data_IF_745805312411
#
_entry.id   IF_745805312411
#
_cell.length_a   1.000
_cell.length_b   1.000
_cell.length_c   1.000
_cell.angle_alpha   90.00
_cell.angle_beta   90.00
_cell.angle_gamma   90.00
#
_symmetry.space_group_name_H-M   'P 1'
#
loop_
_entity.id
_entity.type
_entity.pdbx_description
1 polymer ?
#
# COMPACT_ATOMS: atom_id res chain seq x y z
N UNK A 1 30.95 -50.96 -5.93
CA UNK A 1 30.33 -50.56 -5.10
C UNK A 1 30.82 -48.77 -4.84
N UNK A 2 29.52 -48.39 -4.52
CA UNK A 2 29.69 -47.43 -5.08
C UNK A 2 30.13 -45.42 -4.41
N UNK A 3 30.73 -44.88 -5.08
CA UNK A 3 31.88 -43.60 -5.04
C UNK A 3 30.96 -42.72 -4.35
N UNK A 4 30.93 -42.04 -3.47
CA UNK A 4 30.65 -40.72 -3.07
C UNK A 4 30.33 -39.78 -3.56
N UNK A 5 29.02 -39.16 -3.36
CA UNK A 5 28.50 -38.20 -3.75
C UNK A 5 29.07 -36.95 -3.13
N UNK A 6 29.44 -36.06 -4.28
CA UNK A 6 29.68 -34.78 -4.12
C UNK A 6 28.83 -33.73 -3.99
N UNK A 7 28.76 -33.01 -2.93
CA UNK A 7 27.78 -32.20 -2.00
C UNK A 7 28.22 -31.05 -3.22
N UNK A 8 27.26 -30.56 -4.28
CA UNK A 8 27.14 -29.40 -4.75
C UNK A 8 26.92 -28.43 -4.00
N UNK A 9 27.94 -27.63 -3.48
CA UNK A 9 27.19 -26.04 -2.75
C UNK A 9 26.78 -25.12 -3.98
N UNK A 10 25.54 -25.29 -4.22
CA UNK A 10 24.44 -24.10 -5.27
C UNK A 10 24.90 -22.82 -4.33
N UNK A 11 26.05 -22.14 -4.83
CA UNK A 11 26.14 -20.87 -4.49
C UNK A 11 25.26 -19.82 -4.75
N UNK A 12 24.18 -19.53 -3.68
CA UNK A 12 23.41 -18.62 -3.73
C UNK A 12 24.03 -17.40 -4.34
N UNK A 13 23.56 -17.20 -5.52
CA UNK A 13 23.56 -15.83 -6.03
C UNK A 13 22.85 -15.06 -5.62
N UNK A 14 23.54 -14.73 -4.54
CA UNK A 14 22.22 -13.40 -3.70
C UNK A 14 22.53 -12.15 -4.52
N UNK A 15 21.36 -12.14 -5.31
CA UNK A 15 21.26 -10.72 -6.41
C UNK A 15 21.52 -9.36 -5.39
N UNK A 16 22.99 -8.52 -5.43
CA UNK A 16 23.23 -7.85 -4.47
C UNK A 16 21.20 -6.65 -5.16
N UNK A 17 20.65 -6.80 -3.95
CA UNK A 17 19.22 -5.88 -3.85
C UNK A 17 19.78 -4.27 -4.40
N UNK A 18 19.15 -4.11 -5.61
CA UNK A 18 19.80 -2.77 -5.97
C UNK A 18 19.22 -1.69 -5.17
N UNK A 19 19.48 -1.02 -4.63
CA UNK A 19 19.11 -0.21 -3.39
C UNK A 19 18.13 0.57 -4.39
N UNK A 20 17.05 0.72 -3.89
CA UNK A 20 15.65 1.17 -4.83
C UNK A 20 15.70 2.83 -4.14
N UNK A 21 15.97 4.12 -4.94
CA UNK A 21 15.98 5.04 -5.00
C UNK A 21 14.86 5.73 -3.92
N UNK A 22 15.31 6.25 -2.61
CA UNK A 22 14.68 6.75 -2.12
C UNK A 22 13.79 6.38 -0.91
N UNK A 23 14.03 4.48 -0.85
CA UNK A 23 14.29 3.75 0.12
C UNK A 23 14.70 3.64 0.93
N UNK A 24 15.09 3.30 2.27
CA UNK A 24 15.97 2.73 3.23
C UNK A 24 16.22 1.34 2.49
N UNK A 25 17.44 0.74 3.10
CA UNK A 25 18.28 -0.45 2.77
C UNK A 25 17.12 -1.40 3.22
N UNK A 26 16.75 -1.01 4.28
CA UNK A 26 15.38 -2.38 4.58
C UNK A 26 14.70 -1.54 4.99
N UNK A 27 13.07 -1.72 4.53
CA UNK A 27 11.78 -1.25 5.09
C UNK A 27 11.67 -1.88 6.50
N UNK A 28 11.55 -0.75 7.48
CA UNK A 28 10.77 -1.05 9.30
C UNK A 28 9.68 -0.02 9.31
N UNK A 29 8.40 -0.43 8.75
CA UNK A 29 7.46 0.66 8.56
C UNK A 29 6.01 -0.34 9.36
N UNK A 30 4.86 0.76 9.26
CA UNK A 30 3.45 0.63 9.56
C UNK A 30 2.87 1.31 8.47
N UNK A 31 1.58 0.31 8.47
CA UNK A 31 0.56 0.67 8.14
C UNK A 31 0.17 2.39 8.41
N UNK A 32 -0.52 3.53 7.82
CA UNK A 32 -1.47 4.15 8.68
C UNK A 32 -3.09 3.84 8.48
N UNK A 33 -3.41 2.60 7.97
CA UNK A 33 -4.81 2.20 8.20
C UNK A 33 -5.66 2.86 8.91
N UNK A 34 -7.12 3.22 8.82
CA UNK A 34 -8.14 3.78 8.83
C UNK A 34 -7.71 5.62 9.10
N UNK A 35 -7.06 5.96 8.88
CA UNK A 35 -6.55 7.23 9.03
C UNK A 35 -7.00 8.41 7.09
N UNK A 36 -6.78 7.40 5.86
CA UNK A 36 -7.52 8.47 5.23
C UNK A 36 -8.79 7.05 3.72
N UNK A 37 -8.43 6.19 4.70
CA UNK A 37 -9.28 5.26 4.43
C UNK A 37 -9.84 3.94 5.24
N UNK A 38 -11.18 4.73 6.06
CA UNK A 38 -11.39 4.42 7.06
C UNK A 38 -12.36 3.00 7.37
N UNK A 39 -11.69 2.03 7.87
CA UNK A 39 -12.04 0.68 8.20
C UNK A 39 -12.41 0.90 9.89
N UNK A 40 -14.29 0.50 9.87
CA UNK A 40 -14.82 0.90 11.22
C UNK A 40 -14.32 -0.51 12.55
N UNK A 41 -13.86 -1.45 12.31
CA UNK A 41 -13.59 -2.62 13.35
C UNK A 41 -12.37 -2.25 13.99
N UNK A 42 -11.47 -0.84 13.16
CA UNK A 42 -9.85 -1.08 13.80
C UNK A 42 -10.59 0.36 15.07
N UNK A 43 -11.76 0.91 14.59
CA UNK A 43 -11.91 1.94 15.77
C UNK A 43 -13.41 2.15 16.12
N UNK A 44 -13.84 0.93 16.63
CA UNK A 44 -15.50 0.57 16.22
C UNK A 44 -16.18 1.74 17.43
N UNK A 45 -15.96 2.28 18.64
CA UNK A 45 -16.17 3.19 19.53
C UNK A 45 -16.54 4.78 19.02
N UNK A 46 -15.45 5.20 18.51
CA UNK A 46 -15.06 6.03 17.32
C UNK A 46 -16.22 6.23 16.17
N UNK A 47 -16.10 4.93 15.65
CA UNK A 47 -17.07 4.89 14.26
C UNK A 47 -18.86 5.52 14.61
N UNK A 48 -19.06 4.31 16.31
CA UNK A 48 -20.33 4.67 16.36
C UNK A 48 -20.39 6.33 16.95
N UNK A 49 -19.73 6.70 17.72
CA UNK A 49 -19.73 8.10 17.96
C UNK A 49 -19.61 9.29 16.21
N UNK A 50 -19.49 9.00 15.82
CA UNK A 50 -19.13 9.36 14.35
C UNK A 50 -20.42 9.66 13.62
N UNK A 51 -20.94 8.49 13.95
CA UNK A 51 -23.24 8.40 13.70
C UNK A 51 -22.79 6.53 12.49
N UNK A 52 -21.58 5.87 12.41
CA UNK A 52 -21.24 4.65 12.03
C UNK A 52 -22.36 3.83 12.62
N UNK A 53 -22.05 2.61 11.65
CA UNK A 53 -23.30 1.33 12.71
C UNK A 53 -21.98 0.46 12.72
N UNK A 54 -22.40 -0.47 13.20
CA UNK A 54 -21.68 -1.73 13.32
C UNK A 54 -22.98 -3.08 13.14
N UNK A 55 -22.37 -3.76 12.11
CA UNK A 55 -22.98 -5.38 11.57
C UNK A 55 -22.41 -6.41 11.10
N UNK A 56 -23.07 -7.85 11.19
CA UNK A 56 -21.70 -8.70 10.73
C UNK A 56 -21.72 -8.62 9.58
N UNK A 57 -22.60 -7.93 8.78
CA UNK A 57 -22.54 -7.61 6.88
C UNK A 57 -22.65 -6.42 6.60
N UNK A 58 -21.31 -6.33 6.25
CA UNK A 58 -21.05 -4.63 6.01
C UNK A 58 -21.80 -4.01 4.83
N UNK A 59 -22.41 -4.74 4.18
CA UNK A 59 -22.91 -3.94 3.28
C UNK A 59 -24.71 -3.80 3.62
N UNK A 60 -24.84 -4.47 5.11
CA UNK A 60 -26.54 -4.17 5.25
C UNK A 60 -26.47 -2.96 6.66
N UNK A 61 -25.06 -1.96 6.78
CA UNK A 61 -25.59 -1.10 7.73
C UNK A 61 -24.13 0.15 7.27
N UNK A 62 -24.51 1.57 8.21
CA UNK A 62 -23.35 1.81 8.39
C UNK A 62 -22.04 2.18 8.02
N UNK A 63 -21.53 0.93 7.46
CA UNK A 63 -19.92 0.44 7.92
C UNK A 63 -19.10 1.18 6.81
N UNK A 64 -19.07 1.72 6.13
CA UNK A 64 -18.05 2.18 5.47
C UNK A 64 -18.25 3.56 4.54
N UNK A 65 -16.93 4.61 4.52
CA UNK A 65 -17.25 5.99 4.51
C UNK A 65 -17.94 6.16 3.01
N UNK A 66 -18.30 5.34 2.13
CA UNK A 66 -19.56 5.26 1.11
C UNK A 66 -21.08 5.48 1.72
N UNK A 67 -21.23 4.77 2.60
CA UNK A 67 -22.67 4.42 3.36
C UNK A 67 -22.42 5.68 4.20
N UNK A 68 -21.73 5.80 5.20
CA UNK A 68 -21.54 7.27 5.42
C UNK A 68 -21.78 8.88 5.01
N UNK A 69 -20.67 9.06 3.71
CA UNK A 69 -21.23 10.18 3.13
C UNK A 69 -22.87 9.83 2.69
N UNK A 70 -23.32 8.96 2.10
CA UNK A 70 -24.73 8.79 1.66
C UNK A 70 -25.83 9.36 3.21
N UNK A 71 -25.58 8.65 4.39
CA UNK A 71 -26.27 9.01 5.50
C UNK A 71 -26.05 10.37 6.18
N UNK A 72 -24.83 11.06 5.87
CA UNK A 72 -24.73 12.04 6.52
C UNK A 72 -24.14 13.48 5.09
N UNK A 73 -24.51 13.64 4.25
CA UNK A 73 -24.04 13.93 2.94
C UNK A 73 -23.74 15.88 3.39
N UNK A 74 -24.93 16.44 4.53
CA UNK A 74 -24.38 17.74 4.94
C UNK A 74 -22.68 18.13 5.93
N UNK A 75 -23.18 16.67 6.45
CA UNK A 75 -21.71 16.98 7.43
C UNK A 75 -20.51 16.02 7.32
N UNK A 76 -20.80 14.87 6.77
CA UNK A 76 -19.72 14.34 6.48
C UNK A 76 -18.15 14.73 6.52
N UNK A 77 -17.94 16.10 5.61
CA UNK A 77 -16.35 16.39 5.33
C UNK A 77 -16.12 17.25 7.05
N UNK A 78 -16.99 17.61 7.88
CA UNK A 78 -16.25 17.91 9.13
C UNK A 78 -16.22 16.85 9.78
N UNK A 79 -16.82 15.71 10.04
CA UNK A 79 -16.93 14.64 10.49
C UNK A 79 -15.70 14.11 10.30
N UNK A 80 -15.45 13.84 9.38
CA UNK A 80 -14.25 12.70 8.90
C UNK A 80 -12.76 13.83 8.98
N UNK A 81 -12.73 15.02 8.64
CA UNK A 81 -12.09 16.30 8.38
C UNK A 81 -11.56 15.99 10.53
N UNK A 82 -12.49 16.27 11.35
CA UNK A 82 -11.85 15.50 13.20
C UNK A 82 -11.56 14.59 12.87
N UNK A 83 -11.93 13.01 12.05
CA UNK A 83 -11.41 11.83 12.84
C UNK A 83 -9.89 12.06 11.81
N UNK A 84 -9.73 12.54 11.10
CA UNK A 84 -8.50 12.31 10.47
C UNK A 84 -7.48 13.31 11.22
N UNK A 85 -7.88 14.21 11.58
CA UNK A 85 -7.04 15.42 12.53
C UNK A 85 -7.13 15.07 13.87
N UNK A 86 -7.47 13.95 14.70
CA UNK A 86 -7.44 13.11 15.55
C UNK A 86 -7.12 11.73 15.38
N UNK A 87 -6.80 10.80 14.86
CA UNK A 87 -6.39 9.35 14.55
C UNK A 87 -4.98 9.80 13.65
N UNK A 88 -4.41 10.53 13.25
CA UNK A 88 -3.21 10.47 12.92
C UNK A 88 -2.15 11.76 13.74
N UNK A 89 -1.99 11.96 14.71
CA UNK A 89 -1.06 13.45 14.93
C UNK A 89 0.31 13.08 15.22
N UNK A 90 0.74 14.39 15.69
CA UNK A 90 2.25 14.61 15.62
C UNK A 90 2.76 13.67 17.14
N UNK A 91 1.78 13.23 17.83
CA UNK A 91 2.25 12.33 18.84
C UNK A 91 2.53 11.01 18.36
N UNK A 92 1.53 10.70 17.85
CA UNK A 92 2.10 9.49 16.70
C UNK A 92 2.97 9.06 16.47
N UNK A 93 3.59 10.40 15.43
CA UNK A 93 4.49 10.40 14.54
C UNK A 93 6.05 10.52 15.77
N UNK A 94 5.73 11.39 17.02
CA UNK A 94 6.78 10.76 17.41
C UNK A 94 7.15 9.59 18.25
N UNK A 95 5.99 9.00 18.85
CA UNK A 95 5.67 7.93 18.85
C UNK A 95 6.35 6.42 17.92
N UNK A 96 6.31 6.52 16.35
CA UNK A 96 6.75 5.88 15.37
C UNK A 96 8.25 5.99 15.26
N UNK A 97 8.87 7.28 15.48
CA UNK A 97 10.55 7.60 15.78
C UNK A 97 11.06 6.97 16.71
N UNK A 98 10.37 6.87 17.83
CA UNK A 98 10.51 6.25 19.04
C UNK A 98 10.65 5.42 19.21
N UNK A 99 9.70 4.32 17.99
CA UNK A 99 10.01 3.08 17.70
C UNK A 99 11.23 2.41 16.57
N UNK A 100 11.68 3.51 16.15
CA UNK A 100 12.74 3.32 15.11
C UNK A 100 12.05 3.28 13.93
N UNK A 101 10.82 3.25 13.25
CA UNK A 101 9.81 2.85 11.74
C UNK A 101 10.59 4.33 10.96
N UNK A 102 10.80 3.92 10.02
CA UNK A 102 11.61 4.62 8.54
C UNK A 102 10.31 4.60 7.68
N UNK A 103 9.47 3.73 7.69
CA UNK A 103 8.83 4.20 6.77
C UNK A 103 7.14 3.99 6.73
N UNK A 104 6.51 4.78 6.04
CA UNK A 104 4.82 4.06 6.22
C UNK A 104 4.20 3.81 4.73
N UNK A 105 3.21 2.71 5.28
CA UNK A 105 2.31 2.47 4.17
C UNK A 105 0.84 3.73 3.94
N UNK A 106 0.44 4.63 3.35
CA UNK A 106 -0.69 5.43 3.22
C UNK A 106 -0.96 4.56 2.46
N UNK A 107 -2.73 4.08 3.16
CA UNK A 107 -3.76 3.92 2.50
C UNK A 107 -4.89 4.68 1.94
N UNK A 108 -5.10 5.29 0.47
CA UNK A 108 -6.03 6.30 -0.60
C UNK A 108 -6.64 5.29 -0.77
N UNK A 109 -8.05 6.46 -0.69
CA UNK A 109 -9.05 6.18 -1.44
C UNK A 109 -9.01 7.18 -3.07
N UNK A 110 -9.22 6.61 -4.37
CA UNK A 110 -9.48 7.53 -5.33
C UNK A 110 -10.17 8.74 -5.26
N UNK A 111 -11.60 8.87 -3.76
CA UNK A 111 -12.06 9.98 -3.91
C UNK A 111 -10.96 11.11 -3.46
N UNK A 112 -10.07 10.61 -3.01
CA UNK A 112 -8.55 12.02 -2.54
C UNK A 112 -8.08 12.17 -3.21
N UNK A 113 -9.01 12.18 -4.79
CA UNK A 113 -8.74 13.45 -6.08
C UNK A 113 -10.04 13.73 -6.13
N UNK A 114 -10.53 14.60 -5.59
CA UNK A 114 -12.20 15.01 -5.65
C UNK A 114 -12.78 15.07 -6.90
N UNK A 115 -12.04 15.66 -7.96
CA UNK A 115 -12.61 15.84 -9.17
C UNK A 115 -12.89 14.52 -10.12
N UNK A 116 -12.44 13.02 -9.33
CA UNK A 116 -12.19 12.19 -10.22
C UNK A 116 -13.72 11.33 -9.54
N UNK A 117 -14.51 12.13 -8.33
CA UNK A 117 -15.66 11.71 -8.01
C UNK A 117 -16.84 11.89 -8.40
N UNK A 118 -17.89 11.16 -9.23
CA UNK A 118 -19.06 11.35 -9.35
C UNK A 118 -20.26 11.54 -8.52
N UNK A 119 -20.18 12.51 -8.10
CA UNK A 119 -21.03 12.80 -6.99
C UNK A 119 -22.09 13.12 -7.24
N UNK A 120 -22.73 12.27 -8.28
CA UNK A 120 -24.49 12.20 -8.54
C UNK A 120 -24.52 10.28 -7.74
N UNK A 121 -23.64 9.97 -8.38
CA UNK A 121 -23.69 8.76 -7.48
C UNK A 121 -22.59 8.09 -6.78
N UNK A 122 -21.77 8.69 -6.77
CA UNK A 122 -20.97 8.15 -5.79
C UNK A 122 -20.53 9.21 -4.55
N UNK A 123 -20.69 8.61 -3.15
CA UNK A 123 -20.97 9.23 -1.96
C UNK A 123 -19.32 9.27 -1.40
N UNK A 124 -18.45 10.06 -0.99
CA UNK A 124 -17.19 10.41 -0.23
C UNK A 124 -17.01 10.97 -0.01
N UNK A 125 -16.11 11.44 1.50
CA UNK A 125 -15.37 12.78 2.32
C UNK A 125 -15.04 13.54 1.65
N UNK A 126 -15.03 15.11 1.75
CA UNK A 126 -14.05 15.84 1.15
C UNK A 126 -12.71 16.50 2.02
N UNK A 127 -11.49 16.76 1.44
CA UNK A 127 -10.70 17.55 2.37
C UNK A 127 -9.75 16.54 2.87
N UNK A 128 -9.45 15.39 1.97
CA UNK A 128 -8.46 14.44 2.31
C UNK A 128 -7.02 14.43 1.82
N UNK A 129 -7.05 15.66 0.73
CA UNK A 129 -6.07 15.97 0.15
C UNK A 129 -5.16 16.71 0.85
N UNK A 130 -5.53 17.64 1.50
CA UNK A 130 -5.28 18.65 2.90
C UNK A 130 -4.69 17.41 3.84
N UNK A 131 -5.25 16.58 4.26
CA UNK A 131 -5.42 15.86 5.72
C UNK A 131 -3.88 14.90 5.04
N UNK A 132 -3.65 14.76 3.90
CA UNK A 132 -2.51 14.14 3.37
C UNK A 132 -1.07 14.71 3.03
N UNK A 133 -0.82 16.08 2.90
CA UNK A 133 -0.38 17.11 2.40
C UNK A 133 0.38 17.21 4.21
N UNK A 134 -0.66 17.70 5.52
CA UNK A 134 0.10 17.82 6.21
C UNK A 134 0.30 16.36 7.01
N UNK A 135 -0.02 15.26 7.35
CA UNK A 135 0.60 13.81 7.67
C UNK A 135 2.01 13.83 6.57
N UNK A 136 2.11 13.72 5.27
CA UNK A 136 3.30 13.39 4.37
C UNK A 136 4.34 14.85 4.84
N UNK A 137 3.87 16.11 5.37
CA UNK A 137 5.06 17.29 5.46
C UNK A 137 5.42 16.55 7.11
N UNK A 138 4.66 16.46 7.78
CA UNK A 138 5.12 16.14 9.36
C UNK A 138 5.65 14.61 9.46
N UNK A 139 5.62 13.51 8.64
CA UNK A 139 6.68 12.49 8.32
C UNK A 139 7.98 12.66 8.00
N UNK A 140 8.25 13.78 6.29
CA UNK A 140 8.96 14.59 5.97
C UNK A 140 9.97 14.93 7.38
N UNK A 141 9.48 15.87 7.63
CA UNK A 141 10.45 16.32 8.81
C UNK A 141 11.31 15.56 10.56
N UNK A 142 10.27 14.46 10.14
CA UNK A 142 10.82 13.21 11.10
C UNK A 142 11.67 12.23 9.92
N UNK A 143 11.46 12.39 8.98
CA UNK A 143 12.76 11.46 8.53
C UNK A 143 12.12 10.22 7.80
N UNK A 144 10.85 10.25 8.13
CA UNK A 144 10.12 9.17 7.51
C UNK A 144 9.88 8.83 6.44
N UNK A 145 10.14 8.24 5.39
CA UNK A 145 9.34 7.67 3.96
C UNK A 145 8.22 7.17 3.97
N UNK A 146 7.67 8.00 2.97
CA UNK A 146 5.81 6.75 2.67
C UNK A 146 6.11 6.18 1.01
N UNK A 147 5.16 4.92 1.24
CA UNK A 147 4.38 4.36 0.06
C UNK A 147 2.91 5.12 -0.02
N UNK A 148 2.90 5.54 -1.01
CA UNK A 148 1.27 5.87 -1.16
C UNK A 148 0.53 5.06 -1.82
N UNK A 149 -0.44 4.25 -1.27
CA UNK A 149 -1.18 3.02 -1.82
C UNK A 149 -2.81 3.46 -2.28
N UNK A 150 -2.73 2.93 -3.22
CA UNK A 150 -4.41 3.36 -3.94
C UNK A 150 -4.88 1.39 -3.58
N UNK A 151 -5.47 2.15 -2.49
CA UNK A 151 -6.28 1.28 -1.59
C UNK A 151 -7.43 0.83 -1.87
N UNK A 152 -8.42 1.71 -1.85
CA UNK A 152 -9.91 1.85 -2.74
C UNK A 152 -9.70 2.62 -3.94
N UNK A 153 -10.40 1.18 -4.89
CA UNK A 153 -10.05 1.47 -6.16
C UNK A 153 -11.71 2.21 -7.00
N UNK A 154 -11.57 3.03 -8.09
CA UNK A 154 -13.06 3.50 -8.84
C UNK A 154 -13.78 1.81 -8.96
N UNK A 155 -14.75 2.21 -8.50
CA UNK A 155 -15.71 0.76 -8.87
C UNK A 155 -15.32 -0.52 -8.19
N UNK A 156 -14.74 -0.41 -6.98
CA UNK A 156 -14.68 -1.45 -6.16
C UNK A 156 -14.02 -2.83 -6.67
N UNK A 157 -12.27 -2.66 -6.25
CA UNK A 157 -11.78 -3.88 -6.57
C UNK A 157 -12.05 -5.43 -5.70
N UNK A 158 -12.61 -5.36 -4.94
CA UNK A 158 -12.98 -6.94 -4.17
C UNK A 158 -13.91 -6.63 -3.61
N UNK A 159 -14.89 -7.73 -3.56
CA UNK A 159 -16.41 -7.56 -2.90
C UNK A 159 -16.35 -7.65 -1.32
N UNK A 160 -17.45 -7.11 -0.96
CA UNK A 160 -17.31 -7.42 0.63
C UNK A 160 -16.52 -7.34 1.66
N UNK A 161 -15.74 -5.70 1.34
CA UNK A 161 -14.50 -5.68 1.96
C UNK A 161 -14.98 -4.34 2.28
N UNK A 162 -14.40 -3.68 3.59
CA UNK A 162 -14.50 -2.29 3.92
C UNK A 162 -13.59 -1.29 3.27
N UNK A 163 -12.11 -2.02 3.42
CA UNK A 163 -11.09 -1.03 2.96
C UNK A 163 -10.80 -0.79 1.50
N UNK A 164 -12.15 -1.10 0.77
CA UNK A 164 -12.59 -0.61 -0.96
C UNK A 164 -13.67 0.75 -0.53
N UNK A 165 -13.78 1.20 0.37
CA UNK A 165 -14.50 2.46 0.77
C UNK A 165 -15.96 2.16 1.09
N UNK A 166 -16.52 1.09 -0.16
CA UNK A 166 -17.80 0.74 -0.22
C UNK A 166 -17.49 -0.85 -0.17
N UNK A 167 -18.45 -1.26 1.46
CA UNK A 167 -18.62 -2.79 1.27
C UNK A 167 -19.69 -2.85 -0.30
N UNK A 168 -19.65 -4.15 -0.99
CA UNK A 168 -20.88 -4.71 -1.63
C UNK A 168 -19.89 -5.77 -2.59
N UNK A 169 -20.99 -6.48 -3.16
CA UNK A 169 -20.62 -7.54 -3.95
C UNK A 169 -20.51 -7.21 -5.27
N UNK A 170 -21.48 -5.71 -5.79
CA UNK A 170 -21.03 -5.40 -7.07
C UNK A 170 -19.45 -4.52 -7.55
N UNK A 171 -18.98 -5.87 -8.48
CA UNK A 171 -17.04 -5.26 -8.47
C UNK A 171 -17.62 -4.90 -9.74
N UNK A 172 -16.95 -3.40 -9.90
CA UNK A 172 -17.08 -2.94 -11.23
C UNK A 172 -15.89 -2.37 -11.96
N UNK A 173 -14.40 -2.87 -10.91
CA UNK A 173 -13.02 -1.82 -11.19
C UNK A 173 -12.30 -2.65 -12.32
N UNK A 174 -12.51 -3.93 -12.88
CA UNK A 174 -11.93 -4.52 -13.74
C UNK A 174 -12.92 -4.18 -15.45
N UNK A 175 -13.10 -2.80 -15.42
CA UNK A 175 -13.36 -2.51 -16.89
C UNK A 175 -12.35 -1.44 -16.79
N UNK A 176 -12.37 -1.00 -17.97
CA UNK A 176 -12.02 0.15 -19.27
C UNK A 176 -11.93 1.82 -18.32
N UNK A 177 -13.29 1.58 -17.91
CA UNK A 177 -13.50 3.21 -17.63
C UNK A 177 -13.55 2.99 -15.88
N UNK A 178 -13.17 1.71 -15.31
CA UNK A 178 -12.50 2.26 -13.88
C UNK A 178 -11.22 2.09 -13.99
N UNK A 179 -10.51 1.43 -14.56
CA UNK A 179 -9.17 1.63 -15.24
C UNK A 179 -8.68 2.60 -15.43
N UNK A 180 -9.28 3.09 -15.98
CA UNK A 180 -9.26 4.86 -16.49
C UNK A 180 -8.62 5.93 -16.03
N UNK A 181 -10.17 5.96 -14.94
CA UNK A 181 -10.10 6.93 -13.71
C UNK A 181 -8.68 6.43 -12.38
N UNK A 182 -8.22 5.13 -12.25
CA UNK A 182 -7.40 4.89 -11.71
C UNK A 182 -5.95 5.04 -12.61
N UNK A 183 -5.99 5.50 -13.72
CA UNK A 183 -4.52 5.75 -14.41
C UNK A 183 -4.84 7.29 -14.25
N UNK A 184 -5.84 8.07 -14.10
CA UNK A 184 -5.76 9.27 -14.05
C UNK A 184 -5.63 9.95 -12.39
N UNK A 185 -5.95 8.74 -11.42
CA UNK A 185 -5.59 9.09 -10.00
C UNK A 185 -4.06 8.75 -9.78
N UNK A 186 -3.66 7.74 -10.92
CA UNK A 186 -1.63 7.48 -10.94
C UNK A 186 -1.16 8.49 -11.51
N UNK A 187 -1.63 9.52 -12.26
CA UNK A 187 -0.56 10.38 -13.26
C UNK A 187 -1.44 11.95 -11.84
N UNK A 188 -2.52 11.78 -11.17
CA UNK A 188 -2.28 13.20 -10.38
C UNK A 188 -1.45 12.96 -9.53
N UNK A 189 -1.34 11.84 -8.67
CA UNK A 189 -0.70 11.59 -7.66
C UNK A 189 0.91 11.16 -7.70
N UNK A 190 1.68 10.80 -8.92
CA UNK A 190 2.93 11.37 -9.28
C UNK A 190 2.87 12.60 -9.75
N UNK A 191 2.08 13.71 -10.01
CA UNK A 191 2.54 14.73 -10.29
C UNK A 191 3.13 15.70 -9.06
N UNK A 192 2.09 15.29 -7.82
CA UNK A 192 2.00 15.68 -6.40
C UNK A 192 3.36 15.02 -6.16
N UNK A 193 3.88 14.23 -6.13
CA UNK A 193 5.08 13.43 -5.52
C UNK A 193 6.45 14.04 -6.25
N UNK A 194 6.42 14.95 -7.32
CA UNK A 194 7.34 15.41 -8.15
C UNK A 194 6.97 16.87 -7.40
N UNK A 195 5.86 17.72 -8.02
CA UNK A 195 6.15 18.85 -7.35
C UNK A 195 5.43 19.57 -6.29
N UNK A 196 4.68 18.81 -5.65
CA UNK A 196 4.02 19.82 -4.39
C UNK A 196 5.09 18.97 -3.31
N UNK A 197 6.07 20.12 -2.17
CA UNK A 197 6.94 20.04 -1.49
C UNK A 197 6.44 18.95 -0.41
N UNK A 198 5.34 19.28 -0.25
CA UNK A 198 5.02 18.53 0.67
C UNK A 198 4.73 16.48 0.86
N UNK A 199 4.75 16.31 -0.54
CA UNK A 199 5.06 14.82 -1.10
C UNK A 199 6.72 14.63 -1.08
N UNK A 200 7.61 15.27 -0.98
CA UNK A 200 8.48 14.97 -1.35
C UNK A 200 9.12 13.99 -0.31
N UNK A 201 8.65 13.45 0.09
CA UNK A 201 8.98 12.04 0.79
C UNK A 201 8.18 10.56 0.72
N UNK A 202 7.45 11.05 -0.39
CA UNK A 202 6.52 10.21 -1.15
C UNK A 202 7.65 9.38 -2.20
N UNK A 203 7.80 8.22 -2.27
CA UNK A 203 9.13 7.54 -2.99
C UNK A 203 8.51 6.10 -3.35
N UNK A 204 7.06 5.67 -2.83
CA UNK A 204 6.70 4.57 -4.07
C UNK A 204 5.04 4.95 -3.98
N UNK A 205 4.33 4.61 -5.62
CA UNK A 205 3.19 4.68 -5.14
C UNK A 205 2.62 3.00 -5.67
N UNK A 206 1.31 2.55 -5.28
CA UNK A 206 0.96 1.17 -5.54
C UNK A 206 -0.09 1.25 -6.64
N UNK A 207 0.10 0.01 -7.44
CA UNK A 207 -0.81 0.53 -8.27
C UNK A 207 -2.41 -0.02 -7.78
N UNK A 208 -2.65 -0.76 -6.70
CA UNK A 208 -3.92 -1.80 -6.30
C UNK A 208 -3.63 -2.16 -5.45
N UNK A 209 -4.44 -2.27 -3.79
CA UNK A 209 -4.48 -3.14 -2.90
C UNK A 209 -5.35 -4.20 -3.07
N UNK A 210 -4.70 -5.37 -2.49
CA UNK A 210 -5.41 -6.45 -2.71
C UNK A 210 -6.67 -6.73 -3.85
N UNK A 211 -6.51 -6.81 -5.40
CA UNK A 211 -7.43 -7.08 -6.05
C UNK A 211 -7.54 -8.82 -6.15
N UNK A 212 -9.08 -8.82 -6.54
CA UNK A 212 -9.32 -10.47 -6.33
C UNK A 212 -8.56 -11.35 -7.02
N UNK A 213 -8.34 -12.62 -6.06
CA UNK A 213 -7.31 -13.41 -6.20
C UNK A 213 -7.25 -14.38 -7.32
N UNK A 214 -8.68 -14.88 -7.76
CA UNK A 214 -9.06 -15.57 -9.07
C UNK A 214 -8.82 -14.76 -10.29
N UNK A 215 -7.70 -14.47 -11.21
CA UNK A 215 -6.83 -13.69 -12.08
C UNK A 215 -8.37 -13.70 -13.27
N UNK A 216 -9.08 -14.91 -13.56
CA UNK A 216 -10.02 -15.43 -14.11
C UNK A 216 -11.36 -13.87 -13.64
N UNK A 217 -11.79 -13.67 -12.97
CA UNK A 217 -12.15 -12.47 -12.47
C UNK A 217 -11.41 -11.22 -12.84
N UNK A 218 -10.43 -10.88 -13.32
CA UNK A 218 -9.61 -9.47 -13.53
C UNK A 218 -9.73 -9.34 -14.90
N UNK A 219 -10.51 -9.42 -15.72
CA UNK A 219 -9.85 -9.18 -17.33
C UNK A 219 -9.09 -7.72 -17.58
N UNK A 220 -8.07 -8.30 -18.48
CA UNK A 220 -7.21 -7.28 -18.81
C UNK A 220 -6.22 -6.51 -17.55
N UNK A 221 -6.32 -7.24 -16.21
CA UNK A 221 -5.48 -6.80 -15.13
C UNK A 221 -3.63 -6.56 -15.32
N UNK A 222 -3.45 -7.60 -16.56
CA UNK A 222 -1.98 -6.77 -16.48
C UNK A 222 -1.85 -6.27 -17.91
N UNK A 223 -2.69 -5.53 -18.29
CA UNK A 223 -2.77 -4.59 -19.64
C UNK A 223 -2.90 -3.30 -18.50
N UNK A 224 -3.59 -3.35 -16.95
CA UNK A 224 -3.53 -1.59 -16.65
C UNK A 224 -2.46 -1.74 -15.75
N UNK A 225 -2.22 -3.16 -15.59
CA UNK A 225 -0.01 -2.91 -14.58
C UNK A 225 0.65 -2.66 -15.42
N UNK A 226 0.77 -2.65 -16.86
CA UNK A 226 1.67 -1.95 -17.73
C UNK A 226 1.26 -0.50 -18.03
N UNK A 227 -0.15 0.17 -18.35
CA UNK A 227 -0.52 1.17 -18.07
C UNK A 227 -0.45 1.79 -17.26
N UNK A 228 -0.10 1.57 -15.91
CA UNK A 228 0.29 1.80 -14.72
C UNK A 228 1.88 2.54 -14.97
N UNK A 229 2.26 1.59 -15.12
CA UNK A 229 3.64 2.33 -14.96
C UNK A 229 4.19 3.31 -16.10
N UNK A 230 3.78 2.91 -17.45
CA UNK A 230 3.58 3.67 -18.52
C UNK A 230 3.14 5.23 -17.90
N UNK A 231 1.58 5.11 -17.01
CA UNK A 231 1.39 6.52 -16.93
C UNK A 231 1.96 7.22 -16.02
N UNK A 232 2.99 6.70 -14.98
CA UNK A 232 4.11 6.69 -13.88
C UNK A 232 4.90 7.41 -14.82
N UNK A 233 5.91 6.69 -15.98
CA UNK A 233 6.50 7.20 -16.21
C UNK A 233 6.43 8.13 -17.26
N UNK A 234 5.39 8.25 -17.77
CA UNK A 234 5.26 9.50 -18.58
C UNK A 234 4.92 10.65 -18.14
N UNK A 235 4.33 10.49 -17.00
CA UNK A 235 4.06 11.67 -16.27
C UNK A 235 5.20 12.27 -15.72
N UNK A 236 6.50 11.48 -15.15
CA UNK A 236 7.75 11.63 -14.56
C UNK A 236 8.43 12.54 -15.73
N UNK A 237 8.53 11.88 -16.97
CA UNK A 237 8.94 12.03 -18.32
C UNK A 237 8.37 13.92 -18.62
N UNK A 238 7.30 14.29 -18.76
CA UNK A 238 6.68 15.26 -19.00
C UNK A 238 6.83 16.46 -18.36
N UNK A 239 7.25 16.03 -16.98
CA UNK A 239 7.50 16.85 -15.78
C UNK A 239 9.85 17.14 -15.48
N UNK A 240 10.20 16.69 -16.47
CA UNK A 240 11.62 16.51 -16.44
C UNK A 240 12.78 15.64 -15.98
N UNK A 241 11.85 14.76 -15.64
CA UNK A 241 12.80 13.37 -14.48
C UNK A 241 13.33 12.39 -15.86
N UNK A 242 14.77 11.94 -15.80
CA UNK A 242 14.83 10.99 -16.85
C UNK A 242 13.91 9.71 -16.43
N UNK A 243 13.82 9.25 -17.66
CA UNK A 243 12.78 7.96 -17.80
C UNK A 243 13.47 7.00 -18.87
N UNK A 244 13.57 5.81 -18.26
CA UNK A 244 13.86 4.53 -19.03
C UNK A 244 13.27 4.46 -20.54
N UNK A 245 13.79 4.30 -21.99
CA UNK A 245 12.18 4.44 -22.86
C UNK A 245 12.18 5.37 -23.81
N UNK A 246 12.02 6.59 -23.11
CA UNK A 246 11.77 7.92 -23.65
C UNK A 246 12.87 8.30 -24.13
N UNK A 247 13.09 8.89 -25.27
CA UNK A 247 13.93 9.41 -25.46
C UNK A 247 13.80 11.02 -25.30
N UNK A 248 15.38 11.35 -25.38
CA UNK A 248 15.56 13.42 -24.78
C UNK A 248 13.89 14.10 -25.42
N UNK A 249 13.32 14.71 -24.75
CA UNK A 249 12.82 15.69 -24.67
C UNK A 249 13.61 16.85 -24.47
N UNK A 250 13.17 17.93 -25.34
CA UNK A 250 13.07 19.27 -25.35
C UNK A 250 12.70 19.80 -23.51
N UNK A 251 13.84 20.29 -23.23
CA UNK A 251 12.96 21.07 -21.59
C UNK A 251 12.10 21.83 -22.02
N UNK A 252 10.59 21.63 -21.06
CA UNK A 252 10.01 22.52 -21.24
C UNK A 252 10.21 23.94 -20.86
N UNK A 253 9.38 24.75 -21.65
CA UNK A 253 10.46 26.26 -21.69
C UNK A 253 10.04 27.18 -20.29
N UNK A 254 8.75 26.06 -19.75
CA UNK A 254 7.97 26.90 -18.16
C UNK A 254 7.54 25.54 -17.88
N UNK A 255 8.10 24.64 -18.00
CA UNK A 255 7.36 23.33 -16.74
C UNK A 255 5.80 23.40 -16.42
N UNK A 256 4.91 23.58 -17.37
CA UNK A 256 3.60 24.17 -16.96
C UNK A 256 3.32 22.46 -17.95
N UNK A 257 2.53 21.71 -17.19
CA UNK A 257 1.96 20.35 -17.64
C UNK A 257 1.49 20.56 -18.84
N UNK A 258 0.31 21.61 -19.01
CA UNK A 258 -0.53 22.07 -20.31
C UNK A 258 0.39 22.63 -21.17
N UNK A 259 1.33 22.71 -21.03
CA UNK A 259 2.45 23.31 -22.35
C UNK A 259 2.72 21.71 -22.95
N UNK A 260 2.79 20.87 -22.35
CA UNK A 260 3.29 19.68 -23.18
C UNK A 260 2.36 19.21 -24.05
N UNK A 261 0.83 19.61 -23.99
CA UNK A 261 -0.13 18.96 -24.42
C UNK A 261 -0.28 18.40 -26.05
N UNK A 262 -0.14 19.71 -27.05
CA UNK A 262 1.03 19.65 -28.34
C UNK A 262 1.76 18.08 -28.23
N UNK A 263 2.53 17.76 -27.55
CA UNK A 263 3.76 16.89 -27.73
C UNK A 263 3.08 15.61 -27.03
N UNK A 264 2.09 15.44 -25.67
CA UNK A 264 0.95 14.14 -25.37
C UNK A 264 0.24 13.81 -26.76
N UNK A 265 -0.48 14.72 -27.43
CA UNK A 265 -1.36 14.39 -28.68
C UNK A 265 -0.68 13.77 -29.66
N UNK A 266 0.60 14.00 -30.47
CA UNK A 266 1.47 13.55 -31.08
C UNK A 266 2.46 12.15 -31.15
N UNK A 267 2.74 12.20 -29.49
CA UNK A 267 3.59 11.24 -29.27
C UNK A 267 3.01 9.99 -29.41
N UNK A 268 4.44 9.34 -30.19
CA UNK A 268 4.48 7.62 -30.65
C UNK A 268 4.64 7.17 -29.52
N UNK A 269 5.51 7.46 -28.25
CA UNK A 269 6.14 6.65 -27.11
C UNK A 269 4.97 6.38 -26.35
N UNK A 270 4.19 7.24 -26.56
CA UNK A 270 2.94 6.68 -25.50
C UNK A 270 1.61 6.23 -26.21
N UNK A 271 1.32 4.92 -25.73
CA UNK A 271 0.17 4.12 -26.52
C UNK A 271 -1.19 4.91 -26.43
N UNK A 272 -2.43 4.63 -27.06
CA UNK A 272 -3.60 5.12 -27.26
C UNK A 272 -4.26 5.48 -25.61
N UNK A 273 -3.72 4.88 -24.53
CA UNK A 273 -4.33 5.18 -23.45
C UNK A 273 -3.89 5.82 -22.57
N UNK A 274 -2.57 5.57 -21.97
CA UNK A 274 -1.36 6.29 -21.81
C UNK A 274 -1.75 7.94 -22.14
N UNK A 275 -2.35 8.43 -23.32
CA UNK A 275 -2.06 9.80 -24.25
C UNK A 275 -3.46 9.90 -23.55
N UNK A 276 -4.67 9.43 -23.41
CA UNK A 276 -6.04 9.87 -23.09
C UNK A 276 -5.93 10.21 -21.38
N UNK A 277 -5.45 9.24 -20.61
CA UNK A 277 -5.21 9.08 -19.06
C UNK A 277 -4.25 11.23 -19.05
N UNK A 278 -2.93 11.53 -19.86
CA UNK A 278 -2.59 12.21 -19.68
C UNK A 278 -3.19 13.62 -19.96
N UNK A 279 -4.28 13.34 -20.96
CA UNK A 279 -5.12 14.59 -21.78
C UNK A 279 -6.38 14.48 -20.52
N UNK A 280 -6.76 13.89 -20.01
CA UNK A 280 -7.84 13.62 -19.09
C UNK A 280 -7.53 13.88 -17.37
N UNK A 281 -5.87 13.77 -17.29
CA UNK A 281 -5.63 14.29 -16.39
C UNK A 281 -5.48 16.19 -15.77
N UNK A 282 -5.37 17.06 -17.17
CA UNK A 282 -4.97 18.25 -17.61
C UNK A 282 -5.87 18.97 -16.55
N UNK A 283 -7.38 18.86 -17.00
CA UNK A 283 -8.26 19.69 -16.34
C UNK A 283 -8.60 19.56 -14.49
N UNK A 284 -8.28 18.03 -14.78
CA UNK A 284 -7.81 17.78 -12.49
C UNK A 284 -6.90 18.40 -12.03
N UNK A 285 -5.47 18.20 -12.51
CA UNK A 285 -4.44 19.27 -12.45
C UNK A 285 -4.76 20.71 -12.09
N UNK A 286 -5.62 21.42 -13.15
CA UNK A 286 -5.73 22.89 -12.77
C UNK A 286 -6.80 23.53 -11.83
N UNK A 287 -8.24 22.38 -12.10
CA UNK A 287 -8.87 22.32 -10.87
C UNK A 287 -8.50 22.22 -9.38
N UNK A 288 -7.26 21.47 -9.53
CA UNK A 288 -6.21 21.44 -7.80
C UNK A 288 -5.43 22.35 -7.71
N UNK A 289 -5.42 23.27 -8.75
CA UNK A 289 -4.45 24.47 -8.70
C UNK A 289 -2.96 23.41 -8.66
N UNK A 290 -2.59 22.45 -9.40
CA UNK A 290 -1.47 21.94 -9.27
C UNK A 290 0.01 22.58 -10.70
N UNK A 291 0.68 22.92 -10.09
CA UNK A 291 1.69 23.75 -11.43
C UNK A 291 3.25 24.01 -10.85
N UNK A 292 4.03 23.19 -11.74
CA UNK A 292 5.58 23.38 -11.44
C UNK A 292 6.00 22.45 -12.14
N UNK A 293 7.59 22.52 -12.05
CA UNK A 293 8.22 21.37 -13.03
C UNK A 293 8.38 20.36 -11.22
N UNK A 294 9.03 19.12 -11.84
CA UNK A 294 9.87 17.81 -10.69
C UNK A 294 10.70 19.03 -10.10
N UNK A 295 10.52 18.84 -8.73
CA UNK A 295 11.74 18.99 -7.84
C UNK A 295 13.07 18.18 -7.24
N UNK A 296 12.08 16.79 -7.53
CA UNK A 296 13.08 15.61 -8.09
C UNK A 296 13.57 15.20 -9.37
N UNK A 297 14.64 14.54 -8.62
CA UNK A 297 15.39 13.87 -10.57
C UNK A 297 15.32 12.50 -10.47
N UNK A 298 14.86 11.71 -8.90
CA UNK A 298 14.79 10.73 -8.81
C UNK A 298 13.04 10.00 -9.37
N UNK A 299 13.33 8.83 -9.68
CA UNK A 299 11.71 8.31 -10.03
C UNK A 299 11.11 7.46 -9.19
N UNK A 300 10.03 8.02 -9.14
CA UNK A 300 8.95 6.99 -8.00
C UNK A 300 9.38 5.15 -7.83
N UNK A 301 8.95 4.73 -7.28
CA UNK A 301 9.06 3.18 -7.47
C UNK A 301 7.74 2.93 -7.61
N UNK A 302 7.03 2.09 -8.82
CA UNK A 302 6.16 1.07 -9.15
C UNK A 302 5.99 0.54 -7.90
N UNK A 303 5.08 0.52 -7.21
CA UNK A 303 4.60 -0.95 -6.35
C UNK A 303 3.14 -1.56 -7.00
N UNK A 304 3.78 -3.30 -6.46
CA UNK A 304 2.25 -4.43 -7.05
C UNK A 304 2.30 -5.35 -5.63
N UNK A 305 0.95 -5.51 -5.96
CA UNK A 305 1.06 -6.71 -5.01
C UNK A 305 2.07 -8.20 -5.87
N UNK A 306 2.38 -8.98 -5.34
CA UNK A 306 3.16 -9.73 -5.82
C UNK A 306 2.14 -10.63 -6.64
N UNK A 307 3.10 -11.92 -7.34
CA UNK A 307 2.66 -12.88 -8.28
C UNK A 307 1.55 -13.90 -7.78
N UNK A 308 1.92 -14.25 -6.41
CA UNK A 308 1.24 -14.67 -5.94
C UNK A 308 -0.26 -14.82 -5.62
N UNK A 309 -0.57 -13.01 -5.43
CA UNK A 309 -1.54 -12.79 -4.72
C UNK A 309 -3.13 -12.85 -5.88
N UNK A 310 -3.03 -13.14 -7.11
CA UNK A 310 -3.63 -14.23 -7.66
C UNK A 310 -3.30 -15.61 -8.15
N UNK A 311 -4.24 -16.27 -8.30
CA UNK A 311 -4.16 -17.69 -9.04
C UNK A 311 -4.96 -18.08 -10.44
N UNK A 312 -4.85 -19.42 -11.15
CA UNK A 312 -5.44 -18.98 -12.04
C UNK A 312 -4.97 -18.78 -13.79
N UNK A 313 -3.56 -19.07 -13.77
CA UNK A 313 -2.91 -17.98 -14.61
C UNK A 313 -3.14 -16.22 -15.06
N UNK A 314 -2.13 -15.95 -13.58
CA UNK A 314 -2.49 -14.33 -13.45
C UNK A 314 -1.45 -13.87 -14.64
N UNK A 315 -1.55 -12.72 -14.32
CA UNK A 315 -0.50 -11.56 -15.29
C UNK A 315 0.46 -11.61 -14.36
N UNK A 316 1.40 -11.33 -14.52
CA UNK A 316 2.80 -11.46 -13.81
C UNK A 316 3.51 -9.86 -13.76
N UNK A 317 3.34 -8.79 -12.85
CA UNK A 317 3.37 -7.51 -12.76
C UNK A 317 4.68 -6.98 -12.68
N UNK A 318 5.69 -8.09 -12.96
CA UNK A 318 7.42 -7.85 -13.05
C UNK A 318 7.09 -8.00 -15.03
N UNK A 319 6.04 -7.88 -15.45
CA UNK A 319 6.20 -7.70 -17.28
C UNK A 319 5.77 -6.64 -17.42
N UNK A 320 5.10 -5.41 -16.22
CA UNK A 320 5.55 -3.93 -16.67
C UNK A 320 6.71 -3.11 -15.61
N UNK A 321 7.34 -4.04 -16.03
CA UNK A 321 8.58 -3.25 -15.45
C UNK A 321 9.77 -2.70 -16.24
N UNK A 322 9.69 -0.59 -15.99
CA UNK A 322 10.04 -0.01 -16.55
C UNK A 322 10.89 1.23 -15.22
N UNK A 323 12.21 0.96 -15.21
CA UNK A 323 12.43 1.83 -14.12
C UNK A 323 12.38 1.36 -12.86
N UNK A 324 12.26 1.79 -11.61
CA UNK A 324 11.82 1.13 -10.06
C UNK A 324 10.96 1.04 -9.54
N UNK A 325 11.00 -0.45 -9.62
CA UNK A 325 9.90 -1.05 -9.28
C UNK A 325 10.33 -2.43 -7.81
N UNK A 326 8.93 -2.40 -7.26
CA UNK A 326 9.05 -3.36 -6.12
C UNK A 326 7.75 -3.69 -5.68
N UNK A 327 7.83 -5.06 -4.90
CA UNK A 327 6.46 -6.12 -4.97
C UNK A 327 6.07 -5.79 -3.06
N UNK A 328 4.93 -6.41 -3.30
CA UNK A 328 4.08 -6.11 -2.06
C UNK A 328 3.62 -7.62 -1.60
N UNK A 329 3.61 -8.28 -0.43
CA UNK A 329 2.93 -8.94 -0.43
C UNK A 329 2.34 -9.17 1.32
N UNK A 330 0.66 -9.46 1.48
CA UNK A 330 0.03 -9.70 2.75
C UNK A 330 0.60 -11.29 3.32
N UNK A 331 0.79 -11.33 4.53
CA UNK A 331 0.83 -12.75 4.86
C UNK A 331 -0.06 -12.53 6.48
N UNK A 332 -1.27 -12.83 6.14
CA UNK A 332 -1.98 -12.93 7.31
C UNK A 332 -2.66 -14.70 8.10
N UNK A 333 -2.49 -14.98 9.41
CA UNK A 333 -2.66 -16.08 9.69
C UNK A 333 -3.87 -16.13 10.27
N UNK A 334 -4.80 -15.15 10.45
CA UNK A 334 -6.14 -14.80 11.31
C UNK A 334 -7.22 -15.21 10.39
N UNK A 335 -7.30 -15.29 8.84
CA UNK A 335 -8.13 -15.01 7.69
C UNK A 335 -8.42 -17.05 7.15
N UNK A 336 -7.42 -17.96 7.83
CA UNK A 336 -7.36 -19.34 7.23
C UNK A 336 -6.41 -19.58 6.18
N UNK A 337 -6.13 -20.71 5.91
CA UNK A 337 -5.88 -21.44 4.54
C UNK A 337 -4.02 -21.49 4.43
N UNK A 338 -3.26 -20.77 5.67
CA UNK A 338 -1.94 -20.61 5.88
C UNK A 338 -1.19 -22.17 6.75
N UNK A 339 -2.08 -22.23 7.76
CA UNK A 339 -1.57 -23.25 8.77
C UNK A 339 -3.02 -23.43 9.50
N UNK A 340 -2.85 -24.99 10.21
CA UNK A 340 -3.46 -25.27 11.14
C UNK A 340 -3.48 -24.08 12.58
N UNK A 341 -4.83 -24.00 13.47
CA UNK A 341 -5.08 -22.84 14.04
C UNK A 341 -4.33 -23.40 15.24
N UNK A 342 -2.81 -23.62 15.28
CA UNK A 342 -2.26 -24.06 16.47
C UNK A 342 -0.80 -23.29 16.93
N UNK A 343 0.04 -23.22 17.57
CA UNK A 343 1.54 -22.84 17.83
C UNK A 343 2.20 -23.44 16.75
N UNK A 344 2.43 -24.32 17.14
CA UNK A 344 3.20 -25.12 16.39
C UNK A 344 3.18 -25.44 14.63
N UNK A 345 1.92 -25.35 14.39
CA UNK A 345 1.56 -24.83 12.57
C UNK A 345 2.21 -24.03 12.17
N UNK A 346 1.98 -22.82 12.90
CA UNK A 346 2.32 -21.18 13.07
C UNK A 346 3.40 -21.15 13.01
N UNK A 347 4.22 -21.67 13.74
CA UNK A 347 5.94 -21.20 13.92
C UNK A 347 6.15 -22.23 12.67
N UNK A 348 5.91 -23.18 12.46
CA UNK A 348 6.73 -24.61 11.25
C UNK A 348 6.38 -23.91 10.23
N UNK A 349 5.23 -23.11 9.60
CA UNK A 349 5.05 -22.12 8.45
C UNK A 349 5.77 -21.03 8.13
N UNK A 350 5.70 -20.68 9.12
CA UNK A 350 6.22 -18.88 9.74
C UNK A 350 8.28 -19.44 9.06
N UNK A 351 8.62 -20.30 10.04
CA UNK A 351 10.01 -20.47 9.89
C UNK A 351 10.57 -21.07 8.70
N UNK A 352 9.64 -21.25 8.29
CA UNK A 352 10.09 -22.84 6.82
C UNK A 352 9.36 -21.64 5.16
N UNK A 353 9.27 -20.71 5.55
CA UNK A 353 8.47 -19.31 4.62
C UNK A 353 9.41 -19.69 3.45
N UNK A 354 9.81 -19.48 1.80
CA UNK A 354 9.69 -19.67 0.93
C UNK A 354 9.72 -18.87 0.13
N UNK A 355 8.44 -17.22 0.81
CA UNK A 355 7.69 -16.64 -0.17
C UNK A 355 8.82 -15.48 -1.12
N UNK A 356 10.03 -15.32 -0.24
CA UNK A 356 11.16 -13.99 -0.66
C UNK A 356 11.42 -14.79 -2.18
N UNK A 357 12.00 -16.22 -1.74
CA UNK A 357 12.40 -16.52 -3.19
C UNK A 357 12.26 -17.11 -4.23
N UNK A 358 10.90 -18.07 -4.00
CA UNK A 358 10.12 -18.16 -4.72
C UNK A 358 9.31 -17.14 -5.68
N UNK A 359 9.51 -15.58 -5.40
CA UNK A 359 8.86 -14.60 -6.02
C UNK A 359 10.02 -13.96 -6.81
N UNK A 360 11.31 -13.91 -6.28
CA UNK A 360 12.41 -13.55 -6.69
C UNK A 360 12.67 -14.37 -7.99
N UNK A 361 12.18 -15.73 -7.68
CA UNK A 361 12.36 -16.47 -9.86
C UNK A 361 11.79 -16.32 -10.26
N UNK A 362 10.50 -15.82 -9.86
CA UNK A 362 9.52 -15.01 -10.60
C UNK A 362 9.80 -13.23 -11.65
N UNK A 363 10.94 -13.44 -11.10
CA UNK A 363 11.37 -11.22 -11.30
C UNK A 363 10.38 -10.71 -10.58
N UNK A 364 9.41 -11.08 -9.26
CA UNK A 364 9.41 -10.24 -8.03
C UNK A 364 9.68 -9.71 -6.96
N UNK A 365 10.89 -9.11 -7.23
CA UNK A 365 12.25 -8.39 -6.74
C UNK A 365 12.58 -7.32 -6.93
N UNK A 366 12.77 -6.55 -5.67
CA UNK A 366 13.07 -6.80 -3.95
C UNK A 366 11.30 -6.51 -4.00
N UNK A 367 10.83 -7.69 -3.01
CA UNK A 367 10.00 -8.26 -1.97
C UNK A 367 9.89 -7.16 -0.60
N UNK A 368 8.99 -6.52 0.09
CA UNK A 368 8.49 -6.53 1.09
C UNK A 368 7.17 -7.00 1.49
N UNK A 369 6.97 -7.35 2.74
CA UNK A 369 5.58 -8.03 3.50
C UNK A 369 4.77 -6.38 3.76
N UNK A 370 4.02 -5.60 2.99
CA UNK A 370 3.38 -4.74 3.22
C UNK A 370 2.08 -4.79 4.12
N UNK A 371 1.92 -6.10 4.56
CA UNK A 371 1.18 -6.06 5.38
C UNK A 371 0.95 -7.48 6.30
N UNK A 372 1.19 -7.20 7.25
CA UNK A 372 0.94 -8.53 8.13
C UNK A 372 0.76 -7.94 9.86
N UNK A 373 0.10 -9.05 10.90
CA UNK A 373 -0.19 -8.97 12.37
C UNK A 373 0.33 -9.77 13.40
N UNK A 374 -0.37 -9.72 14.34
CA UNK A 374 -0.03 -10.93 15.25
C UNK A 374 -1.96 -11.33 15.38
N UNK A 375 -2.89 -11.30 14.86
CA UNK A 375 -3.78 -12.43 15.14
C UNK A 375 -3.51 -13.58 14.21
N UNK A 376 -4.82 -14.11 15.33
CA UNK A 376 -4.63 -15.39 15.17
C UNK A 376 -6.32 -15.99 15.24
N UNK A 377 -6.06 -17.52 14.70
CA UNK A 377 -7.53 -18.29 14.51
C UNK A 377 -7.43 -19.14 15.89
N UNK A 378 -6.87 -18.57 16.68
CA UNK A 378 -7.06 -19.22 18.31
C UNK A 378 -6.86 -18.22 19.14
N UNK A 379 -6.89 -18.59 20.49
CA UNK A 379 -6.75 -17.70 21.57
C UNK A 379 -4.94 -17.69 22.08
N UNK A 380 -4.29 -16.48 21.64
CA UNK A 380 -3.14 -16.40 21.54
C UNK A 380 -2.83 -16.09 23.61
N UNK A 381 -1.53 -16.82 23.49
CA UNK A 381 -1.18 -15.78 24.59
C UNK A 381 -0.32 -15.25 24.91
N UNK A 382 0.50 -14.23 25.59
CA UNK A 382 1.35 -13.78 25.48
C UNK A 382 2.87 -14.10 25.51
N UNK A 383 3.06 -15.30 25.98
CA UNK A 383 4.58 -15.96 25.37
C UNK A 383 4.22 -16.21 23.62
N UNK A 384 3.10 -16.67 23.66
CA UNK A 384 3.14 -17.25 22.43
C UNK A 384 3.24 -15.90 20.93
N UNK A 385 2.57 -14.70 21.25
CA UNK A 385 3.04 -13.48 21.02
C UNK A 385 4.05 -12.86 20.57
N UNK A 386 5.01 -12.96 21.89
CA UNK A 386 6.33 -12.82 21.69
C UNK A 386 6.83 -13.33 20.70
N UNK A 387 7.22 -15.15 21.03
CA UNK A 387 7.81 -15.75 19.61
C UNK A 387 7.59 -15.70 18.42
N UNK A 388 5.83 -15.36 18.10
CA UNK A 388 5.54 -15.06 16.59
C UNK A 388 5.70 -13.88 16.21
N UNK A 389 5.94 -13.10 17.12
CA UNK A 389 6.23 -11.10 16.77
C UNK A 389 8.18 -11.59 15.83
N UNK A 390 8.92 -11.92 16.84
CA UNK A 390 10.30 -12.65 16.17
C UNK A 390 10.02 -13.29 15.34
N UNK A 391 9.41 -14.50 14.88
CA UNK A 391 9.62 -15.52 14.10
C UNK A 391 9.28 -14.45 12.70
N UNK A 392 8.22 -13.95 12.95
CA UNK A 392 7.31 -13.31 11.70
C UNK A 392 8.63 -11.94 11.31
N UNK A 393 9.07 -11.20 11.81
CA UNK A 393 10.06 -10.65 11.69
C UNK A 393 11.88 -10.74 11.08
N UNK A 394 12.16 -12.14 11.35
CA UNK A 394 12.89 -13.13 11.13
C UNK A 394 12.55 -13.39 9.46
N UNK A 395 11.55 -13.98 9.54
CA UNK A 395 11.48 -14.02 8.28
C UNK A 395 10.83 -13.47 7.12
N UNK A 396 10.34 -12.14 7.22
CA UNK A 396 9.91 -10.79 6.02
C UNK A 396 11.51 -10.16 6.48
N UNK A 397 12.21 -10.19 7.18
CA UNK A 397 13.37 -9.49 6.78
C UNK A 397 14.49 -10.11 6.16
N UNK A 398 14.41 -11.37 5.78
CA UNK A 398 15.21 -11.72 4.58
C UNK A 398 14.84 -10.89 3.22
N UNK A 399 13.42 -10.54 3.07
CA UNK A 399 12.78 -9.77 1.76
C UNK A 399 13.61 -8.17 1.97
N UNK A 400 12.91 -7.29 1.21
CA UNK A 400 13.43 -5.84 1.77
C UNK A 400 12.79 -5.37 2.78
N UNK A 401 12.05 -5.80 3.32
CA UNK A 401 11.27 -5.74 4.93
C UNK A 401 9.93 -5.64 4.85
N UNK A 402 9.30 -5.06 6.03
CA UNK A 402 8.23 -5.19 6.27
C UNK A 402 7.15 -3.89 6.71
N UNK A 403 5.62 -3.60 6.53
CA UNK A 403 4.98 -2.51 6.99
C UNK A 403 4.25 -3.60 8.01
N UNK A 404 3.85 -3.44 9.48
CA UNK A 404 2.80 -3.78 10.10
C UNK A 404 1.81 -3.30 9.78
N UNK A 405 0.66 -3.87 9.50
CA UNK A 405 -1.02 -3.54 10.05
C UNK A 405 -1.26 -3.65 11.44
N UNK A 406 -1.73 -3.03 11.90
CA UNK A 406 -1.36 -1.41 12.04
C UNK A 406 -1.13 -0.53 12.42
N UNK A 407 0.09 1.12 12.28
CA UNK A 407 0.23 1.98 13.44
C UNK A 407 -0.47 1.69 15.12
N UNK A 408 -1.80 1.69 15.19
CA UNK A 408 -2.81 1.27 16.07
C UNK A 408 -3.82 0.76 16.22
N UNK A 409 -4.65 0.80 16.66
CA UNK A 409 -5.67 0.82 16.73
C UNK A 409 -6.90 1.46 18.10
N UNK A 410 -7.96 1.55 18.03
CA UNK A 410 -8.96 2.50 19.35
C UNK A 410 -8.14 1.41 20.50
N UNK A 411 -8.31 2.12 21.45
CA UNK A 411 -8.37 1.45 23.24
C UNK A 411 -9.53 1.78 23.53
N UNK A 412 -10.66 1.46 23.34
CA UNK A 412 -11.95 1.37 23.92
C UNK A 412 -12.74 -0.33 24.06
N UNK A 413 -13.66 -0.12 25.28
CA UNK A 413 -14.56 -1.39 25.58
C UNK A 413 -15.13 -2.47 24.64
N UNK A 414 -15.32 -1.43 23.45
CA UNK A 414 -16.07 -1.91 22.22
C UNK A 414 -14.70 -2.80 21.23
N UNK A 415 -13.64 -2.28 21.34
CA UNK A 415 -12.12 -2.51 20.58
C UNK A 415 -11.88 -3.62 21.73
N UNK A 416 -12.04 -4.10 22.90
CA UNK A 416 -11.60 -5.03 23.69
C UNK A 416 -9.94 -5.40 23.72
N UNK A 417 -9.03 -6.15 22.84
CA UNK A 417 -8.11 -6.48 23.20
C UNK A 417 -7.92 -6.53 22.02
N UNK A 418 -7.89 -5.90 20.80
CA UNK A 418 -7.44 -5.70 19.00
C UNK A 418 -6.38 -5.21 19.22
N UNK A 419 -5.87 -4.11 20.24
CA UNK A 419 -4.51 -3.31 19.99
C UNK A 419 -3.25 -4.61 20.59
N UNK A 420 -3.67 -5.54 20.87
CA UNK A 420 -2.57 -6.83 21.24
C UNK A 420 -1.93 -7.16 19.87
N UNK A 421 -2.87 -7.21 19.37
CA UNK A 421 -2.87 -8.13 17.72
C UNK A 421 -2.67 -6.94 16.53
N UNK A 422 -3.05 -6.15 16.52
CA UNK A 422 -3.29 -5.17 15.42
C UNK A 422 -3.06 -3.68 15.28
N UNK A 423 -1.74 -3.33 16.72
CA UNK A 423 -1.45 -2.49 16.89
C UNK A 423 0.20 -2.50 16.96
N UNK A 424 0.93 -2.04 16.21
CA UNK A 424 2.40 -1.89 16.49
C UNK A 424 2.83 -1.54 17.58
N UNK A 425 2.51 -0.08 18.12
CA UNK A 425 2.85 0.60 19.19
C UNK A 425 2.54 -0.05 20.52
N UNK A 426 1.35 -0.79 20.09
CA UNK A 426 1.01 -1.00 22.04
C UNK A 426 1.97 -2.73 22.05
N UNK A 427 2.29 -3.25 20.95
CA UNK A 427 3.05 -4.52 21.04
C UNK A 427 4.34 -3.93 21.29
N UNK A 428 5.15 -3.14 20.76
CA UNK A 428 6.40 -2.32 21.60
C UNK A 428 6.05 -2.32 22.89
N UNK A 429 5.04 -1.39 22.78
CA UNK A 429 5.25 -1.27 24.85
C UNK A 429 4.40 -2.43 25.63
N UNK A 430 3.79 -3.73 25.42
CA UNK A 430 3.71 -5.19 25.91
C UNK A 430 5.03 -5.89 25.69
N UNK A 431 6.24 -5.69 25.03
CA UNK A 431 6.80 -5.88 24.51
C UNK A 431 7.32 -7.24 23.57
N UNK A 432 6.09 -7.09 22.88
CA UNK A 432 5.77 -8.46 21.96
C UNK A 432 6.85 -7.62 20.63
N UNK A 433 7.22 -7.00 20.55
CA UNK A 433 8.16 -6.03 19.57
C UNK A 433 9.11 -5.62 20.12
N UNK A 434 10.50 -5.31 19.32
CA UNK A 434 11.46 -4.26 20.09
C UNK A 434 11.17 -3.35 19.73
N UNK A 435 11.92 -2.65 20.55
CA UNK A 435 12.48 -0.85 20.25
C UNK A 435 12.76 -0.58 18.87
N UNK A 436 13.95 -1.08 19.06
CA UNK A 436 14.95 -1.39 17.69
C UNK A 436 14.01 -2.61 16.81
N UNK A 437 13.53 -1.87 15.64
CA UNK A 437 12.80 -2.98 14.35
C UNK A 437 13.69 -3.57 14.01
N UNK A 438 14.55 -3.29 13.57
CA UNK A 438 15.95 -4.66 13.10
C UNK A 438 16.11 -5.37 14.12
N UNK A 439 16.02 -5.67 15.35
CA UNK A 439 16.23 -6.75 16.26
C UNK A 439 14.75 -7.55 16.33
N UNK A 440 15.50 -8.50 16.99
CA UNK A 440 14.36 -9.64 17.38
C UNK A 440 14.87 -9.97 19.18
N UNK A 441 14.13 -10.68 19.91
CA UNK A 441 14.12 -11.15 21.02
C UNK A 441 14.88 -12.07 20.99
N UNK A 442 14.70 -13.01 20.48
CA UNK A 442 15.36 -14.15 20.09
C UNK A 442 15.47 -14.80 18.83
N UNK A 443 17.04 -14.67 18.23
CA UNK A 443 16.69 -14.85 16.90
C UNK A 443 17.18 -16.51 16.44
N UNK A 444 17.21 -16.86 17.77
CA UNK A 444 17.12 -18.92 17.63
C UNK A 444 15.85 -19.30 17.23
N UNK A 445 14.72 -18.28 17.61
CA UNK A 445 13.24 -19.05 17.56
C UNK A 445 12.38 -19.57 16.54
N UNK A 446 13.19 -19.98 15.37
CA UNK A 446 12.94 -20.44 14.40
C UNK A 446 13.73 -21.92 14.35
N UNK A 447 14.47 -21.92 15.42
CA UNK A 447 15.59 -23.41 15.56
C UNK A 447 14.79 -25.05 15.28
N UNK A 448 13.76 -24.91 16.62
CA UNK A 448 12.71 -25.68 16.72
C UNK A 448 12.32 -26.33 15.91
N UNK A 449 12.22 -25.25 14.73
CA UNK A 449 10.38 -25.46 13.52
C UNK A 449 11.05 -25.67 12.43
N UNK A 450 12.57 -25.83 12.08
CA UNK A 450 13.00 -25.64 10.79
C UNK A 450 13.78 -27.43 10.27
N UNK A 451 13.06 -28.07 9.79
CA UNK A 451 13.19 -29.46 9.37
C UNK A 451 14.58 -29.73 8.58
N UNK A 452 15.26 -30.41 9.52
CA UNK A 452 16.61 -30.22 9.17
C UNK A 452 17.00 -31.39 7.86
#
# INVERSE_FOLDING_TARGET
MRPTAIFSFLFLVVSALGSLPGLPSKIYGVNLGSWLVLESWMLPQEWLDMGGESCDVCSTCIATEFAFAQAFPDTVDAIFNKHWTTWFTQADINALVAAGINTVRVPLGYWIVEPLVNRATEFYPRGGLAQLRRGLTQLRAAGIVAILDHHALPGVQTANQMFTGRCTDDVEFYTQYNYHRALIWTSVMTTLSHVDPAFANAVAIEAINEPIMDAAQTPDYGEFQQNFVKVVRATEFLLGVPTPGFGAMPAPANGNFTAMLPNINTSAVFNAEVRSVLLDTVPILLELGIFGLSRRKDQLITNFMDINWQFDNPANPSEAALGPQGYDNHLYYSFGGVADPNEDAYLTSICNLQRIQADAALGNSPLWFGEWGLPTQFTATDAFLFKWADAQKLAYSQGAGWLFWNFKVEKSKLAGTLFRQWSYLDGVELGFLTKDPSKVHNASVCAPYVMG
#
